data_IF_725926347116
#
_entry.id   IF_725926347116
#
_cell.length_a   1.000
_cell.length_b   1.000
_cell.length_c   1.000
_cell.angle_alpha   90.00
_cell.angle_beta   90.00
_cell.angle_gamma   90.00
#
_symmetry.space_group_name_H-M   'P 1'
#
loop_
_entity.id
_entity.type
_entity.pdbx_description
1 polymer ?
#
# COMPACT_ATOMS: atom_id res chain seq x y z
N UNK A 1 18.29 -7.64 2.15
CA UNK A 1 17.76 -8.41 0.88
C UNK A 1 16.79 -8.34 0.46
N UNK A 2 16.61 -7.74 -1.31
CA UNK A 2 15.06 -7.73 -1.72
C UNK A 2 14.85 -8.95 -1.77
N UNK A 3 15.62 -10.48 -2.23
CA UNK A 3 14.99 -11.68 -1.94
C UNK A 3 14.41 -12.43 -0.77
N UNK A 4 14.68 -12.17 0.34
CA UNK A 4 14.48 -12.44 1.57
C UNK A 4 13.01 -11.48 2.04
N UNK A 5 12.72 -10.00 1.35
CA UNK A 5 11.55 -9.57 1.27
C UNK A 5 10.82 -10.21 0.46
N UNK A 6 10.84 -10.51 -0.52
CA UNK A 6 9.97 -11.28 -1.48
C UNK A 6 9.36 -12.59 -0.98
N UNK A 7 10.00 -13.57 0.30
CA UNK A 7 10.13 -14.75 0.47
C UNK A 7 8.94 -14.32 1.49
N UNK A 8 9.28 -13.37 2.24
CA UNK A 8 8.15 -12.90 3.79
C UNK A 8 6.81 -12.36 3.11
N UNK A 9 6.45 -11.23 2.03
CA UNK A 9 5.63 -11.10 1.56
C UNK A 9 5.11 -11.96 1.15
N UNK A 10 5.44 -13.20 0.31
CA UNK A 10 4.48 -14.73 -0.27
C UNK A 10 4.38 -14.84 1.25
N UNK A 11 5.23 -15.08 2.08
CA UNK A 11 4.50 -16.20 3.29
C UNK A 11 3.33 -15.57 4.14
N UNK A 12 3.03 -14.22 4.28
CA UNK A 12 2.15 -13.75 4.79
C UNK A 12 1.11 -13.94 3.83
N UNK A 13 1.01 -13.41 2.09
CA UNK A 13 -0.01 -14.11 1.41
C UNK A 13 -0.66 -15.02 1.45
N UNK A 14 -0.16 -16.10 1.68
CA UNK A 14 -0.16 -17.41 2.06
C UNK A 14 -0.52 -17.55 3.03
N UNK A 15 -0.47 -16.89 3.89
CA UNK A 15 -0.99 -17.10 5.36
C UNK A 15 -2.59 -16.37 5.49
N UNK A 16 -2.77 -15.25 4.61
CA UNK A 16 -3.90 -14.79 4.36
C UNK A 16 -4.89 -16.11 3.33
N UNK A 17 -3.92 -16.46 2.51
CA UNK A 17 -5.11 -17.47 1.94
C UNK A 17 -5.45 -19.10 1.87
N UNK A 18 -4.64 -19.38 2.70
CA UNK A 18 -4.27 -20.69 2.86
C UNK A 18 -4.94 -20.62 4.52
N UNK A 19 -4.60 -19.88 5.40
CA UNK A 19 -5.41 -19.81 6.62
C UNK A 19 -6.60 -19.32 7.13
N UNK A 20 -6.74 -18.16 6.35
CA UNK A 20 -7.56 -16.96 7.11
C UNK A 20 -6.74 -16.55 7.58
N UNK A 21 -5.92 -16.15 8.21
CA UNK A 21 -5.37 -14.89 8.68
C UNK A 21 -5.55 -13.30 7.66
N UNK A 22 -5.60 -12.45 8.85
CA UNK A 22 -5.28 -11.25 8.79
C UNK A 22 -4.57 -10.39 8.58
N UNK A 23 -3.59 -9.93 7.26
CA UNK A 23 -2.21 -9.18 8.09
C UNK A 23 -2.83 -7.48 7.51
N UNK A 24 -2.39 -6.75 8.64
CA UNK A 24 -1.89 -5.26 8.23
C UNK A 24 -0.44 -5.18 7.98
N UNK A 25 -0.13 -4.36 7.08
CA UNK A 25 1.47 -4.04 6.68
C UNK A 25 1.30 -2.49 6.19
N UNK A 26 2.35 -1.63 6.56
CA UNK A 26 2.86 -0.79 6.26
C UNK A 26 3.83 -0.63 5.46
N UNK A 27 4.03 -0.12 4.75
CA UNK A 27 5.10 0.14 3.23
C UNK A 27 4.90 1.46 2.72
N UNK A 28 6.21 1.94 2.35
CA UNK A 28 6.30 2.94 1.24
C UNK A 28 7.22 2.46 0.22
N UNK A 29 6.69 1.01 -0.26
CA UNK A 29 7.13 0.50 -1.41
C UNK A 29 5.61 0.02 -2.18
N UNK A 30 5.24 0.55 -3.58
CA UNK A 30 4.61 0.03 -4.37
C UNK A 30 4.62 -1.08 -4.74
N UNK A 31 5.70 -2.11 -4.74
CA UNK A 31 6.00 -3.29 -5.35
C UNK A 31 5.43 -4.20 -4.31
N UNK A 32 5.98 -4.06 -2.80
CA UNK A 32 5.44 -4.53 -1.72
C UNK A 32 4.12 -4.32 -1.22
N UNK A 33 3.44 -3.29 -1.51
CA UNK A 33 2.20 -2.95 -1.26
C UNK A 33 0.97 -3.63 -2.16
N UNK A 34 1.36 -4.40 -3.25
CA UNK A 34 0.92 -5.03 -4.53
C UNK A 34 0.46 -6.65 -4.16
N UNK A 35 0.71 -6.70 -2.98
CA UNK A 35 0.94 -7.77 -2.35
C UNK A 35 -0.65 -8.12 -1.66
N UNK A 36 -1.39 -6.86 -1.03
CA UNK A 36 -2.50 -6.77 -0.62
C UNK A 36 -3.78 -6.85 -0.98
N UNK A 37 -4.77 -7.39 -0.72
CA UNK A 37 -6.42 -7.64 -1.18
C UNK A 37 -6.52 -5.84 -1.26
N UNK A 38 -6.51 -5.25 -0.27
CA UNK A 38 -6.64 -3.50 -0.29
C UNK A 38 -5.02 -2.67 0.16
N UNK A 39 -4.91 -1.59 -0.64
CA UNK A 39 -4.29 -0.46 -0.17
C UNK A 39 -5.01 0.65 0.25
N UNK A 40 -4.46 1.14 1.56
CA UNK A 40 -5.20 2.66 2.25
C UNK A 40 -3.98 3.45 1.61
N UNK A 41 -4.56 4.47 1.77
CA UNK A 41 -3.44 5.58 1.13
C UNK A 41 -3.82 6.61 2.53
N UNK A 42 -3.05 7.01 3.23
CA UNK A 42 -2.74 7.78 5.04
C UNK A 42 -2.30 9.28 4.07
N UNK A 43 -2.80 10.26 4.34
CA UNK A 43 -2.20 11.19 4.25
C UNK A 43 -2.49 12.92 5.27
N UNK A 44 -2.01 13.02 6.03
CA UNK A 44 -2.29 13.96 7.12
C UNK A 44 -3.20 13.21 8.33
N UNK A 45 -2.48 12.21 8.84
CA UNK A 45 -3.35 11.48 9.54
C UNK A 45 -4.88 11.06 9.16
N UNK A 46 -5.11 11.58 7.57
CA UNK A 46 -6.37 10.81 7.07
C UNK A 46 -6.31 10.04 6.29
N UNK A 47 -7.65 8.90 6.18
CA UNK A 47 -7.67 8.02 4.80
C UNK A 47 -7.73 8.91 3.86
N UNK A 48 -7.00 9.10 2.62
CA UNK A 48 -7.32 10.05 1.80
C UNK A 48 -7.61 9.35 0.46
N UNK A 49 -7.16 7.72 0.45
CA UNK A 49 -7.86 7.12 -0.81
C UNK A 49 -8.08 5.73 -0.46
N UNK A 50 -8.64 4.74 -1.17
CA UNK A 50 -7.96 3.10 -1.05
C UNK A 50 -8.00 2.81 -2.33
N UNK A 51 -6.98 1.37 -2.87
CA UNK A 51 -7.68 0.98 -3.83
C UNK A 51 -7.32 -0.63 -3.50
N UNK A 52 -8.49 -1.52 -4.28
CA UNK A 52 -8.59 -2.55 -4.23
C UNK A 52 -7.73 -3.40 -5.20
N UNK A 53 -7.09 -4.44 -5.09
CA UNK A 53 -6.36 -5.54 -6.08
C UNK A 53 -5.32 -4.63 -6.73
N UNK A 54 -4.59 -3.53 -6.45
CA UNK A 54 -4.02 -2.63 -7.26
C UNK A 54 -2.51 -3.19 -7.74
N UNK A 55 -2.25 -2.50 -9.15
CA UNK A 55 -0.49 -2.68 -9.50
C UNK A 55 0.14 -1.73 -8.85
N UNK A 56 1.47 -2.33 -8.98
CA UNK A 56 2.71 -1.28 -8.27
C UNK A 56 2.66 -0.24 -9.21
N UNK A 57 2.49 -0.17 -10.05
CA UNK A 57 2.21 0.95 -11.21
C UNK A 57 0.98 2.06 -10.86
N UNK A 58 0.50 1.49 -10.42
CA UNK A 58 -1.18 1.82 -9.66
C UNK A 58 -0.99 2.95 -8.82
N UNK A 59 -0.65 2.29 -7.22
CA UNK A 59 0.09 2.93 -6.01
C UNK A 59 1.18 3.67 -6.32
N UNK A 60 2.00 3.48 -7.08
CA UNK A 60 3.20 4.36 -7.58
C UNK A 60 2.75 5.82 -7.86
N UNK A 61 1.65 5.76 -9.10
CA UNK A 61 1.20 6.92 -9.41
C UNK A 61 0.21 7.77 -8.75
N UNK A 62 -0.44 6.62 -7.39
CA UNK A 62 -1.65 7.72 -6.45
C UNK A 62 -0.40 8.09 -5.44
N UNK A 63 0.14 7.09 -5.14
CA UNK A 63 1.61 7.93 -3.81
C UNK A 63 2.13 9.24 -4.47
N UNK A 64 2.57 9.11 -5.58
CA UNK A 64 3.22 10.45 -6.47
C UNK A 64 2.03 11.63 -6.51
N UNK A 65 0.44 11.77 -6.36
CA UNK A 65 -0.68 12.59 -7.21
C UNK A 65 -0.37 12.84 -5.66
N UNK A 66 -0.49 12.23 -4.23
CA UNK A 66 -0.58 12.61 -3.15
C UNK A 66 0.58 13.23 -2.30
N UNK A 67 1.42 12.96 -2.85
CA UNK A 67 3.04 13.97 -2.55
C UNK A 67 3.12 15.31 -3.35
N UNK A 68 2.45 15.35 -4.16
CA UNK A 68 2.36 16.29 -5.23
C UNK A 68 1.96 17.79 -4.24
N UNK A 69 2.33 18.60 -4.47
CA UNK A 69 2.13 20.12 -3.77
C UNK A 69 0.51 20.72 -4.03
N UNK A 70 -0.77 19.51 -3.47
CA UNK A 70 -1.59 20.17 -3.75
C UNK A 70 -2.73 19.65 -2.32
N UNK A 71 -1.77 20.30 -1.27
CA UNK A 71 -2.28 20.82 0.53
C UNK A 71 -1.21 22.21 0.56
N UNK A 72 -1.34 23.28 0.04
CA UNK A 72 -1.47 24.35 0.26
C UNK A 72 -2.55 25.81 0.04
N UNK A 73 -4.31 24.87 -0.18
CA UNK A 73 -5.43 25.90 -0.12
C UNK A 73 -6.27 24.49 0.20
N UNK A 74 -6.32 24.34 1.50
CA UNK A 74 -7.67 24.20 2.25
C UNK A 74 -7.81 24.16 3.47
N UNK A 75 -6.90 25.39 4.15
CA UNK A 75 -7.14 25.45 5.77
C UNK A 75 -6.96 27.34 5.61
N UNK A 76 -7.39 28.00 4.58
CA UNK A 76 -7.63 29.41 4.97
C UNK A 76 -8.79 30.03 4.60
#
# INVERSE_FOLDING_TARGET
DTTTAAEVLALLRNAVDALGATVVMVTHDPAAAAYADRVLFLADGEIADSLPRATATEIASRMTALTAPAFARAAA
#
